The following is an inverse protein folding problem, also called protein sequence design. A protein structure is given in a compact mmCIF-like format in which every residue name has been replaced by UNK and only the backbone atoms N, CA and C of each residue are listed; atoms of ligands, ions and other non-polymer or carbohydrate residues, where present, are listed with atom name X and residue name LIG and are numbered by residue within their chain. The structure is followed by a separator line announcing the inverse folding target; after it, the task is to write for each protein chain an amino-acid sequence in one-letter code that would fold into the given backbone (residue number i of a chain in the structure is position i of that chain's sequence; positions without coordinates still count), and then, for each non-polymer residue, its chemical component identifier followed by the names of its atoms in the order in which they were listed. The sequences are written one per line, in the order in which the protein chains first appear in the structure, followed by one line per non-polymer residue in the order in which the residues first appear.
data_IF_248197497930
#
_entry.id   IF_248197497930
#
_cell.length_a   1.000
_cell.length_b   1.000
_cell.length_c   1.000
_cell.angle_alpha   90.00
_cell.angle_beta   90.00
_cell.angle_gamma   90.00
#
_symmetry.space_group_name_H-M   'P 1'
#
loop_
_entity.id
_entity.type
_entity.pdbx_description
1 polymer ?
#
# COMPACT_ATOMS: atom_id res chain seq x y z
N UNK A 1 2.33 -8.49 -11.21
CA UNK A 1 1.53 -7.33 -10.49
C UNK A 1 0.85 -7.11 -9.26
N UNK A 2 0.89 -6.11 -8.59
CA UNK A 2 0.28 -5.92 -7.42
C UNK A 2 -0.47 -4.61 -7.44
N UNK A 3 -1.89 -5.11 -6.58
CA UNK A 3 -2.66 -3.78 -6.44
C UNK A 3 -3.36 -3.71 -5.25
N UNK A 4 -3.97 -2.67 -5.15
CA UNK A 4 -5.17 -2.25 -3.89
C UNK A 4 -6.02 -3.22 -3.95
N UNK A 5 -7.26 -3.79 -2.96
CA UNK A 5 -8.84 -4.40 -3.46
C UNK A 5 -9.44 -3.20 -3.01
N UNK A 6 -10.41 -3.52 -3.95
CA UNK A 6 -11.34 -2.04 -4.87
C UNK A 6 -12.75 -1.74 -3.79
N UNK A 7 -12.32 -2.40 -2.12
CA UNK A 7 -12.99 -1.93 -1.57
C UNK A 7 -11.99 -0.69 -0.31
N UNK A 8 -10.64 -0.30 -0.96
CA UNK A 8 -10.02 0.51 -0.08
C UNK A 8 -10.26 1.54 0.00
N UNK A 9 -9.93 2.37 1.39
CA UNK A 9 -10.57 3.49 1.47
C UNK A 9 -9.73 4.35 0.96
N UNK A 10 -10.66 5.66 0.75
CA UNK A 10 -9.82 6.91 0.10
C UNK A 10 -8.56 7.23 1.10
N UNK A 11 -7.46 7.68 0.09
CA UNK A 11 -5.76 7.87 0.93
C UNK A 11 -5.49 6.58 1.82
N UNK A 12 -6.19 5.65 1.41
CA UNK A 12 -5.32 4.36 2.48
C UNK A 12 -4.00 4.22 1.49
N UNK A 13 -2.74 3.56 2.04
CA UNK A 13 -1.27 3.16 2.11
C UNK A 13 -1.26 1.70 1.67
N UNK A 14 -0.52 1.42 1.34
CA UNK A 14 0.21 0.08 1.60
C UNK A 14 2.18 0.12 0.74
N UNK A 15 2.68 -0.43 1.30
CA UNK A 15 4.24 -0.42 0.46
C UNK A 15 4.59 -1.97 0.53
N UNK A 16 4.55 -2.39 -0.63
CA UNK A 16 4.78 -3.83 -0.41
C UNK A 16 6.91 -4.36 -0.31
N UNK A 17 7.24 -5.21 0.62
CA UNK A 17 8.44 -5.11 0.87
C UNK A 17 8.91 -6.36 0.27
N UNK A 18 9.75 -7.05 -0.21
CA UNK A 18 10.67 -8.68 -0.19
C UNK A 18 11.66 -8.93 0.30
N UNK A 19 11.33 -9.79 1.18
CA UNK A 19 12.76 -10.05 2.42
C UNK A 19 12.99 -10.95 1.56
N UNK A 20 14.38 -11.22 1.56
CA UNK A 20 14.96 -12.16 1.31
C UNK A 20 16.34 -13.10 2.24
N UNK A 21 15.96 -13.49 3.27
CA UNK A 21 17.11 -13.80 4.25
C UNK A 21 17.28 -12.46 4.87
N UNK A 22 18.70 -11.79 4.74
CA UNK A 22 18.51 -10.55 5.78
C UNK A 22 17.98 -9.69 5.01
N UNK A 23 18.17 -9.39 3.58
CA UNK A 23 17.99 -8.05 2.50
C UNK A 23 16.43 -7.92 2.31
N UNK A 24 16.37 -6.70 2.39
CA UNK A 24 14.47 -6.22 2.47
C UNK A 24 14.56 -5.35 1.23
N UNK A 25 13.91 -5.61 0.67
CA UNK A 25 13.86 -4.57 -0.81
C UNK A 25 12.30 -4.01 -1.03
N UNK A 26 12.21 -2.67 -1.02
CA UNK A 26 10.74 -1.89 -1.73
C UNK A 26 10.51 -1.67 -2.74
N UNK A 27 9.97 -2.94 -2.91
CA UNK A 27 9.46 -2.57 -4.79
C UNK A 27 8.30 -2.26 -5.35
N UNK A 28 7.44 -1.63 -3.95
CA UNK A 28 5.95 -1.15 -4.67
C UNK A 28 5.51 0.15 -3.36
N UNK A 29 5.14 1.43 -4.06
CA UNK A 29 4.37 2.07 -3.10
C UNK A 29 3.06 2.28 -3.49
N UNK A 30 2.02 1.80 -3.38
CA UNK A 30 0.79 2.02 -3.69
C UNK A 30 -0.38 2.94 -2.73
N UNK A 31 -1.19 3.84 -3.11
CA UNK A 31 -2.37 4.65 -2.81
C UNK A 31 -3.59 4.54 -2.84
N UNK A 32 -4.53 4.76 -2.66
CA UNK A 32 -5.99 4.59 -3.30
C UNK A 32 -6.14 6.12 -3.84
N UNK A 33 -6.94 6.00 -4.92
CA UNK A 33 -6.89 7.28 -5.53
C UNK A 33 -5.76 7.97 -6.16
N UNK A 34 -4.56 7.33 -6.09
CA UNK A 34 -3.59 7.99 -6.48
C UNK A 34 -2.57 6.89 -7.33
N UNK A 35 -2.36 5.96 -6.80
CA UNK A 35 -1.69 4.78 -7.73
C UNK A 35 -2.07 3.28 -6.83
N UNK A 36 -3.04 2.41 -7.40
CA UNK A 36 -3.69 1.76 -7.01
C UNK A 36 -3.48 0.54 -7.37
N UNK A 37 -2.16 0.27 -8.57
CA UNK A 37 -1.75 -0.93 -9.25
C UNK A 37 -0.47 -0.47 -9.46
N UNK A 38 0.45 -1.11 -9.51
CA UNK A 38 1.90 -1.40 -10.33
C UNK A 38 2.09 -2.49 -11.03
N UNK A 39 2.16 -2.72 -12.20
CA UNK A 39 3.16 -3.73 -12.61
C UNK A 39 4.91 -4.56 -12.66
N UNK A 40 4.95 -4.93 -12.73
CA UNK A 40 6.44 -5.53 -12.42
C UNK A 40 6.47 -6.65 -13.45
N UNK A 41 7.85 -6.13 -13.95
CA UNK A 41 8.90 -7.89 -14.45
C UNK A 41 9.64 -8.10 -13.39
N UNK A 42 9.57 -9.11 -12.45
CA UNK A 42 10.21 -9.19 -11.10
C UNK A 42 10.15 -11.04 -11.39
N UNK A 43 11.40 -12.02 -11.52
CA UNK A 43 11.94 -13.43 -11.41
C UNK A 43 12.54 -13.49 -10.21
N UNK A 44 11.82 -14.57 -9.23
CA UNK A 44 12.40 -14.85 -7.72
C UNK A 44 12.88 -16.85 -8.35
N UNK A 45 14.11 -16.86 -8.40
CA UNK A 45 14.71 -17.75 -8.45
C UNK A 45 16.20 -18.47 -8.09
N UNK A 46 15.77 -19.27 -7.62
CA UNK A 46 16.52 -20.11 -6.42
C UNK A 46 16.77 -19.90 -5.12
N UNK A 47 15.92 -18.57 -4.94
CA UNK A 47 15.62 -18.17 -3.71
C UNK A 47 14.70 -19.44 -2.55
N UNK A 48 15.35 -19.84 -1.13
CA UNK A 48 14.23 -20.76 -0.48
C UNK A 48 13.80 -20.35 0.54
N UNK A 49 14.28 -18.93 0.86
CA UNK A 49 13.87 -18.15 2.26
C UNK A 49 13.52 -16.29 1.32
N UNK A 50 12.17 -16.23 0.88
CA UNK A 50 11.59 -15.22 0.43
C UNK A 50 10.38 -14.77 1.41
N UNK A 51 10.07 -14.26 1.38
CA UNK A 51 8.87 -13.15 2.15
C UNK A 51 8.24 -12.29 1.75
N UNK A 52 6.77 -11.95 1.40
CA UNK A 52 6.46 -10.83 1.14
C UNK A 52 5.72 -9.88 2.29
N UNK A 53 6.37 -8.60 2.12
CA UNK A 53 5.84 -7.90 3.78
C UNK A 53 4.91 -6.80 3.47
N UNK A 54 3.62 -6.69 3.63
CA UNK A 54 3.37 -5.24 3.58
C UNK A 54 2.93 -4.58 4.57
N UNK A 55 3.46 -3.15 4.30
CA UNK A 55 3.48 -2.14 5.52
C UNK A 55 2.28 -1.15 4.65
N UNK A 56 1.27 -0.83 5.99
CA UNK A 56 0.22 -0.03 5.57
C UNK A 56 -0.50 0.08 6.22
N UNK A 57 -1.54 0.74 5.65
CA UNK A 57 -3.25 0.91 6.35
C UNK A 57 -3.91 -0.26 5.17
N UNK A 58 -3.49 -0.95 4.39
CA UNK A 58 -4.54 -1.77 3.55
C UNK A 58 -3.91 -2.88 3.31
N UNK A 59 -4.33 -3.67 2.74
CA UNK A 59 -3.62 -4.62 1.71
C UNK A 59 -3.51 -4.93 0.71
N UNK A 60 -2.35 -5.83 0.08
CA UNK A 60 -1.96 -5.92 -1.68
C UNK A 60 -2.27 -7.27 -2.17
N UNK A 61 -3.00 -7.15 -3.73
CA UNK A 61 -3.50 -8.71 -3.96
C UNK A 61 -2.25 -8.29 -5.03
N UNK A 62 -1.44 -9.56 -4.90
CA UNK A 62 -0.26 -10.06 -6.16
C UNK A 62 -0.82 -10.47 -6.84
N UNK A 63 -0.37 -10.81 -8.20
CA UNK A 63 -0.66 -11.34 -9.34
C UNK A 63 0.57 -11.81 -9.88
N UNK A 64 0.74 -13.21 -10.60
CA UNK A 64 2.03 -13.42 -11.41
C UNK A 64 1.66 -15.06 -11.29
N UNK A 65 2.64 -15.91 -11.69
CA UNK A 65 3.21 -17.00 -12.67
C UNK A 65 3.80 -17.64 -12.10
N UNK A 66 4.25 -18.75 -12.01
CA UNK A 66 5.00 -20.27 -11.79
C UNK A 66 5.43 -20.71 -12.90
N UNK A 67 6.90 -20.45 -12.55
CA UNK A 67 7.58 -21.61 -14.09
C UNK A 67 8.31 -22.66 -13.28
N UNK A 68 7.58 -23.78 -13.66
CA UNK A 68 7.73 -24.78 -13.33
C UNK A 68 8.64 -26.08 -14.27
N UNK A 69 9.87 -25.53 -13.61
CA UNK A 69 11.39 -25.80 -14.49
C UNK A 69 11.13 -27.59 -14.82
N UNK A 70 10.46 -28.33 -14.52
CA UNK A 70 9.98 -29.40 -15.01
C UNK A 70 9.59 -29.64 -15.81
N UNK A 71 8.52 -28.77 -16.36
CA UNK A 71 7.07 -29.57 -17.61
C UNK A 71 8.20 -29.97 -18.97
N UNK A 72 9.15 -29.49 -19.22
CA UNK A 72 10.73 -29.84 -19.91
C UNK A 72 10.65 -31.20 -19.99
N UNK A 73 10.54 -32.33 -19.27
CA UNK A 73 10.89 -33.61 -19.41
C UNK A 73 9.52 -34.59 -19.40
N UNK A 74 8.11 -34.27 -19.07
CA UNK A 74 7.12 -35.32 -19.66
C UNK A 74 6.00 -35.01 -20.61
N UNK A 75 6.30 -34.87 -21.41
CA UNK A 75 5.24 -34.37 -22.90
C UNK A 75 4.32 -35.91 -23.01
N UNK A 76 3.89 -36.26 -21.79
CA UNK A 76 2.73 -37.32 -21.79
C UNK A 76 2.21 -37.63 -20.23
N UNK A 77 1.03 -37.42 -20.31
CA UNK A 77 0.16 -37.61 -18.58
C UNK A 77 -0.89 -37.04 -18.54
N UNK A 78 -2.24 -37.07 -18.50
CA UNK A 78 -3.33 -37.27 -17.46
C UNK A 78 -3.11 -35.60 -16.82
N UNK A 79 -4.46 -34.98 -17.20
CA UNK A 79 -4.77 -33.68 -16.46
C UNK A 79 -5.78 -34.52 -15.11
N UNK A 80 -5.18 -35.48 -14.48
CA UNK A 80 -6.45 -35.28 -13.09
C UNK A 80 -6.79 -34.27 -12.48
N UNK A 81 -8.33 -33.73 -12.67
CA UNK A 81 -9.32 -32.17 -12.42
C UNK A 81 -9.47 -33.09 -10.83
N UNK A 82 -8.44 -32.56 -10.06
CA UNK A 82 -9.04 -33.09 -8.69
C UNK A 82 -10.11 -31.89 -8.09
N UNK A 83 -11.34 -32.33 -8.26
CA UNK A 83 -12.08 -31.07 -7.71
C UNK A 83 -12.00 -31.11 -6.07
N UNK A 84 -12.02 -30.25 -5.64
CA UNK A 84 -11.83 -29.53 -4.62
C UNK A 84 -13.08 -29.15 -3.89
N UNK A 85 -13.84 -30.40 -2.91
CA UNK A 85 -15.27 -30.43 -2.65
C UNK A 85 -15.67 -29.73 -1.58
N UNK A 86 -16.48 -28.14 -2.27
CA UNK A 86 -17.08 -26.99 -1.11
C UNK A 86 -17.68 -27.78 0.34
N UNK A 87 -17.48 -28.25 1.17
CA UNK A 87 -17.76 -28.60 2.29
C UNK A 87 -18.66 -27.83 3.20
N UNK A 88 -19.56 -26.96 2.61
CA UNK A 88 -20.45 -26.00 3.36
C UNK A 88 -20.94 -26.96 5.02
N UNK A 89 -20.71 -25.69 5.98
CA UNK A 89 -20.48 -25.65 7.30
C UNK A 89 -21.86 -25.38 7.81
N UNK A 90 -23.09 -25.34 7.46
CA UNK A 90 -24.20 -24.20 8.33
C UNK A 90 -24.45 -24.38 9.43
N UNK A 91 -23.67 -23.23 10.29
CA UNK A 91 -23.93 -23.01 11.46
C UNK A 91 -24.99 -22.57 12.03
N UNK A 92 -26.23 -22.84 12.37
CA UNK A 92 -27.57 -22.62 13.14
C UNK A 92 -27.41 -21.49 13.69
N UNK A 93 -28.35 -20.58 14.07
CA UNK A 93 -28.50 -19.45 15.05
C UNK A 93 -29.85 -20.19 15.96
N UNK A 94 -29.36 -19.70 17.37
CA UNK A 94 -29.98 -19.58 18.48
C UNK A 94 -29.89 -18.52 19.26
N UNK A 95 -30.69 -17.93 19.42
CA UNK A 95 -30.72 -16.61 20.27
C UNK A 95 -31.15 -17.34 21.89
N UNK A 96 -29.92 -17.04 22.82
CA UNK A 96 -30.35 -16.63 24.40
C UNK A 96 -30.78 -15.21 24.67
N UNK A 97 -31.54 -15.43 25.48
CA UNK A 97 -31.59 -13.76 26.30
C UNK A 97 -31.41 -14.43 28.00
N UNK A 98 -30.64 -13.89 28.51
CA UNK A 98 -30.41 -13.38 30.17
C UNK A 98 -29.90 -12.03 30.34
N UNK A 99 -31.22 -11.11 31.06
CA UNK A 99 -30.40 -9.68 31.12
C UNK A 99 -30.18 -9.63 32.53
N UNK A 100 -29.15 -9.24 33.56
CA UNK A 100 -28.80 -8.93 34.56
C UNK A 100 -28.32 -7.77 34.68
N UNK A 101 -29.52 -6.99 35.62
CA UNK A 101 -29.39 -5.49 35.88
C UNK A 101 -28.92 -5.26 37.10
N UNK A 102 -27.87 -4.23 37.63
CA UNK A 102 -27.56 -3.77 38.82
C UNK A 102 -26.22 -3.28 38.92
N UNK A 103 -25.65 -2.27 39.51
CA UNK A 103 -26.30 -0.90 40.62
C UNK A 103 -25.42 0.01 41.21
N UNK A 104 -25.08 1.28 40.63
CA UNK A 104 -24.75 2.34 41.41
C UNK A 104 -23.56 2.45 42.14
N UNK A 105 -22.86 3.11 41.85
CA UNK A 105 -22.27 4.07 42.70
C UNK A 105 -21.36 5.29 41.49
N UNK A 106 -20.92 6.34 42.11
CA UNK A 106 -20.94 6.98 43.48
C UNK A 106 -20.03 6.46 44.33
N UNK A 107 -19.43 7.52 44.97
CA UNK A 107 -18.90 8.91 45.10
C UNK A 107 -17.77 9.08 45.78
N UNK A 108 -16.64 9.84 45.65
CA UNK A 108 -16.62 11.09 45.14
C UNK A 108 -15.27 11.62 44.19
N UNK A 109 -14.81 12.58 43.97
CA UNK A 109 -14.87 14.41 43.64
C UNK A 109 -14.28 14.60 44.95
N UNK A 110 -13.54 16.08 44.41
CA UNK A 110 -12.22 17.04 44.78
C UNK A 110 -10.37 16.29 44.35
N UNK A 111 -9.70 17.63 43.77
CA UNK A 111 -9.60 19.05 44.02
C UNK A 111 -8.94 19.69 43.34
N UNK A 112 -8.47 20.76 42.91
CA UNK A 112 -7.96 21.16 42.28
C UNK A 112 -7.04 22.60 43.55
N UNK A 113 -5.85 23.03 43.53
CA UNK A 113 -5.76 24.36 42.95
C UNK A 113 -4.58 24.38 42.03
N UNK A 114 -4.45 25.86 41.90
CA UNK A 114 -3.33 26.71 41.69
C UNK A 114 -1.89 26.85 41.20
N UNK A 115 -1.03 26.71 39.70
CA UNK A 115 -0.89 27.88 39.80
C UNK A 115 0.13 29.17 40.21
N UNK A 116 1.05 29.23 39.03
CA UNK A 116 1.56 30.67 39.56
C UNK A 116 2.55 30.91 38.17
N UNK A 117 2.25 32.07 37.37
CA UNK A 117 3.01 33.17 36.79
C UNK A 117 4.19 32.79 35.63
N UNK A 118 4.11 33.37 34.58
CA UNK A 118 4.52 34.60 33.98
C UNK A 118 6.39 34.44 34.33
N UNK A 119 7.15 35.32 33.47
CA UNK A 119 6.44 36.59 32.39
C UNK A 119 7.28 36.68 30.91
N UNK A 120 6.41 37.54 29.64
CA UNK A 120 7.21 38.30 29.20
C UNK A 120 8.17 38.30 28.14
N UNK A 121 7.84 38.13 27.13
CA UNK A 121 9.02 39.51 26.22
C UNK A 121 9.93 39.41 25.84
N UNK A 122 10.14 38.97 24.40
CA UNK A 122 10.48 39.77 23.49
C UNK A 122 9.93 40.42 21.86
N UNK A 123 9.57 41.22 21.14
CA UNK A 123 8.50 41.80 20.61
C UNK A 123 10.38 42.95 19.54
N UNK A 124 10.78 42.70 18.65
CA UNK A 124 11.59 43.95 18.09
C UNK A 124 12.17 43.09 16.75
N UNK A 125 11.97 43.21 15.59
CA UNK A 125 11.44 44.10 14.51
C UNK A 125 12.38 44.70 13.80
N UNK A 126 11.73 45.20 12.23
CA UNK A 126 12.07 45.70 11.21
C UNK A 126 13.07 44.75 10.47
N UNK A 127 13.62 44.86 9.49
CA UNK A 127 12.94 45.16 8.13
C UNK A 127 13.45 45.04 6.77
N UNK A 128 12.79 45.91 5.23
CA UNK A 128 13.53 45.66 4.44
C UNK A 128 14.28 45.03 3.11
N UNK A 129 13.70 44.77 1.83
CA UNK A 129 14.16 44.99 0.44
C UNK A 129 14.58 43.34 -0.06
N UNK A 130 14.40 43.61 -1.14
CA UNK A 130 15.09 43.07 -2.23
C UNK A 130 16.01 41.95 -2.56
N UNK A 131 15.46 41.26 -2.99
CA UNK A 131 14.47 40.67 -4.30
C UNK A 131 15.31 40.05 -5.30
N UNK A 132 15.09 38.46 -5.40
CA UNK A 132 16.19 37.92 -6.71
C UNK A 132 15.44 37.57 -7.53
N UNK A 133 15.33 37.64 -8.72
CA UNK A 133 15.10 36.92 -9.91
C UNK A 133 14.22 35.40 -10.12
N UNK A 134 13.28 35.68 -10.67
CA UNK A 134 12.84 34.80 -12.04
C UNK A 134 13.59 33.34 -12.32
N UNK A 135 13.88 32.45 -12.38
CA UNK A 135 14.71 31.26 -13.13
C UNK A 135 12.92 30.70 -14.01
N UNK A 136 12.59 31.23 -14.88
CA UNK A 136 12.05 30.70 -16.07
C UNK A 136 12.71 29.57 -16.70
N UNK A 137 12.65 28.58 -16.30
CA UNK A 137 13.56 27.30 -17.19
C UNK A 137 12.87 27.26 -18.44
N UNK A 138 13.98 26.89 -19.17
CA UNK A 138 13.89 26.99 -20.87
C UNK A 138 12.57 25.62 -21.14
N UNK A 139 11.43 26.27 -21.63
CA UNK A 139 11.02 26.17 -22.82
C UNK A 139 11.95 25.88 -24.24
N UNK A 140 12.62 24.51 -24.29
CA UNK A 140 13.86 24.86 -25.65
C UNK A 140 14.31 23.31 -26.08
N UNK A 141 13.34 23.09 -27.09
CA UNK A 141 13.25 22.16 -28.15
C UNK A 141 12.61 22.31 -29.09
N UNK A 142 12.77 23.33 -30.00
CA UNK A 142 12.69 23.25 -31.17
C UNK A 142 12.74 21.95 -31.97
N UNK A 143 11.90 21.51 -32.87
CA UNK A 143 11.57 21.53 -34.28
C UNK A 143 13.01 20.73 -35.16
N UNK A 144 12.96 19.43 -35.71
CA UNK A 144 13.70 18.85 -36.99
C UNK A 144 12.45 17.55 -36.61
N UNK A 145 11.23 17.54 -37.08
CA UNK A 145 11.30 17.46 -38.72
C UNK A 145 12.36 16.64 -39.88
N UNK A 146 11.29 15.27 -40.30
CA UNK A 146 11.71 14.54 -41.03
C UNK A 146 10.85 13.85 -41.72
N UNK A 147 10.16 14.42 -42.51
CA UNK A 147 8.81 13.92 -43.57
C UNK A 147 9.39 13.09 -44.62
N UNK A 148 8.65 13.03 -45.62
CA UNK A 148 8.70 11.49 -46.92
C UNK A 148 8.59 10.15 -46.50
N UNK A 149 7.96 8.97 -46.78
CA UNK A 149 7.68 8.64 -47.85
C UNK A 149 8.50 7.80 -48.31
N UNK A 150 8.61 6.71 -48.89
CA UNK A 150 7.54 6.14 -50.04
C UNK A 150 6.71 4.77 -49.24
N UNK A 151 6.21 4.61 -50.57
CA UNK A 151 5.83 2.57 -50.39
C UNK A 151 6.62 1.31 -50.92
N UNK A 152 5.95 0.16 -50.40
CA UNK A 152 6.09 -0.62 -51.82
C UNK A 152 5.22 -2.01 -51.34
N UNK A 153 4.83 -2.67 -52.13
CA UNK A 153 4.18 -3.67 -52.47
C UNK A 153 3.49 -4.62 -50.82
#
# INVERSE_FOLDING_TARGET
QACLGSDCPDGATASLVIQEGQQSFSVARLRAAVREGCQFDLYIRNSQNVSFLVKGTTGVHLSGYTEDSSLDKTAAGTVERTSASTKSATATAEADKEAKKGEKGKQDEQAAPAASSETAKQVVGNAKKEGVKDQKAEANRKDEDDEEEEEEE
#
